data_IF_327199373878
#
_entry.id   IF_327199373878
#
_cell.length_a   1.000
_cell.length_b   1.000
_cell.length_c   1.000
_cell.angle_alpha   90.00
_cell.angle_beta   90.00
_cell.angle_gamma   90.00
#
_symmetry.space_group_name_H-M   'P 1'
#
loop_
_entity.id
_entity.type
_entity.pdbx_description
1 polymer ?
#
# COMPACT_ATOMS: atom_id res chain seq x y z
N UNK A 1 7.46 -24.96 5.82
CA UNK A 1 6.87 -24.48 4.19
C UNK A 1 5.78 -23.34 4.34
N UNK A 2 4.53 -24.05 4.49
CA UNK A 2 3.30 -22.75 4.80
C UNK A 2 3.77 -21.47 5.49
N UNK A 3 4.14 -21.30 6.78
CA UNK A 3 4.51 -20.10 7.11
C UNK A 3 5.49 -19.24 6.62
N UNK A 4 6.44 -19.62 5.83
CA UNK A 4 6.90 -18.60 4.88
C UNK A 4 6.15 -18.47 3.89
N UNK A 5 5.58 -19.01 3.02
CA UNK A 5 4.45 -18.65 2.38
C UNK A 5 3.72 -17.54 2.32
N UNK A 6 3.20 -17.56 3.92
CA UNK A 6 1.87 -17.12 4.49
C UNK A 6 2.89 -15.81 4.78
N UNK A 7 3.65 -15.75 5.30
CA UNK A 7 4.15 -14.52 5.64
C UNK A 7 4.23 -13.31 4.56
N UNK A 8 5.05 -14.63 3.21
CA UNK A 8 5.42 -13.46 2.02
C UNK A 8 3.92 -12.84 1.72
N UNK A 9 3.18 -13.32 1.42
CA UNK A 9 1.68 -13.33 0.73
C UNK A 9 0.69 -11.74 2.07
N UNK A 10 1.09 -11.85 3.04
CA UNK A 10 0.79 -10.44 4.32
C UNK A 10 2.01 -9.76 3.50
N UNK A 11 2.84 -10.03 2.99
CA UNK A 11 4.27 -8.47 3.03
C UNK A 11 3.34 -8.46 1.57
N UNK A 12 3.46 -8.70 0.61
CA UNK A 12 2.85 -8.41 -0.28
C UNK A 12 1.57 -7.25 -0.33
N UNK A 13 0.82 -7.61 0.33
CA UNK A 13 -0.52 -7.23 0.76
C UNK A 13 -0.37 -5.79 1.65
N UNK A 14 1.00 -5.68 2.39
CA UNK A 14 1.14 -4.88 3.01
C UNK A 14 1.57 -3.92 2.21
N UNK A 15 3.01 -4.54 1.27
CA UNK A 15 3.02 -3.20 0.28
C UNK A 15 2.50 -3.08 -0.43
N UNK A 16 1.04 -3.69 -0.61
CA UNK A 16 0.29 -3.07 -1.80
C UNK A 16 -0.86 -1.73 -0.82
N UNK A 17 -1.22 -2.35 0.07
CA UNK A 17 -1.68 -1.41 0.73
C UNK A 17 -0.84 0.49 0.70
N UNK A 18 0.39 -0.11 0.78
CA UNK A 18 1.01 1.82 1.08
C UNK A 18 1.45 1.86 -0.62
N UNK A 19 2.27 1.21 -1.43
CA UNK A 19 1.98 0.95 -2.92
C UNK A 19 1.19 1.73 -3.31
N UNK A 20 -0.39 1.24 -3.75
CA UNK A 20 -1.46 1.74 -4.24
C UNK A 20 -1.83 3.37 -4.02
N UNK A 21 -1.86 3.57 -2.82
CA UNK A 21 -2.37 5.09 -2.61
C UNK A 21 -0.88 6.06 -3.51
N UNK A 22 0.18 5.75 -3.14
CA UNK A 22 1.49 6.58 -3.74
C UNK A 22 1.34 6.76 -5.11
N UNK A 23 1.31 5.77 -5.73
CA UNK A 23 0.86 5.13 -7.40
C UNK A 23 -0.72 5.74 -7.71
N UNK A 24 -1.49 6.17 -7.03
CA UNK A 24 -2.71 6.61 -7.89
C UNK A 24 -2.79 8.01 -7.27
N UNK A 25 -2.01 8.66 -6.25
CA UNK A 25 -2.15 10.30 -5.99
C UNK A 25 -0.57 10.33 -6.93
N UNK A 26 0.36 9.75 -7.51
CA UNK A 26 1.71 10.30 -8.51
C UNK A 26 0.90 10.09 -9.72
N UNK A 27 -0.39 9.97 -9.87
CA UNK A 27 -0.71 9.64 -10.99
C UNK A 27 -1.81 10.36 -11.40
N UNK A 28 -2.75 11.34 -10.40
CA UNK A 28 -3.77 12.23 -10.84
C UNK A 28 -3.64 13.24 -12.03
N UNK A 29 -2.76 13.72 -12.35
CA UNK A 29 -3.25 14.36 -13.78
C UNK A 29 -2.82 13.66 -15.09
N UNK A 30 -1.90 12.55 -15.11
CA UNK A 30 -2.08 11.68 -15.98
C UNK A 30 -3.05 10.53 -16.49
N UNK A 31 -4.23 10.79 -15.13
CA UNK A 31 -5.74 10.02 -15.02
C UNK A 31 -6.55 11.89 -15.47
N UNK A 32 -6.42 12.78 -15.20
CA UNK A 32 -6.93 13.46 -15.70
C UNK A 32 -6.92 13.61 -17.29
N UNK A 33 -5.01 13.94 -18.02
CA UNK A 33 -5.26 13.86 -19.16
C UNK A 33 -6.30 12.71 -19.74
N UNK A 34 -5.91 11.70 -19.52
CA UNK A 34 -6.16 10.27 -20.19
C UNK A 34 -7.89 9.87 -20.14
N UNK A 35 -8.40 10.34 -19.17
CA UNK A 35 -9.81 10.34 -19.08
C UNK A 35 -10.85 11.83 -19.70
N UNK A 36 -10.34 12.73 -19.73
CA UNK A 36 -10.72 14.38 -20.40
C UNK A 36 -11.31 14.61 -19.07
N UNK A 37 -11.17 14.16 -17.66
CA UNK A 37 -12.13 14.61 -16.34
C UNK A 37 -10.81 15.79 -15.60
N UNK A 38 -12.13 16.71 -14.91
CA UNK A 38 -11.35 17.56 -14.32
C UNK A 38 -10.36 16.76 -12.84
N UNK A 39 -9.09 17.66 -12.96
CA UNK A 39 -8.02 17.01 -11.77
C UNK A 39 -8.93 17.36 -10.71
N UNK A 40 -9.92 17.95 -10.40
CA UNK A 40 -10.90 18.04 -8.65
C UNK A 40 -11.77 16.64 -9.07
N UNK A 41 -12.37 16.13 -10.20
CA UNK A 41 -12.96 15.11 -10.24
C UNK A 41 -12.01 13.68 -10.12
N UNK A 42 -11.59 13.56 -10.65
CA UNK A 42 -10.37 12.90 -10.39
C UNK A 42 -9.44 12.62 -9.26
N UNK A 43 -8.87 13.68 -8.55
CA UNK A 43 -8.73 13.49 -7.24
C UNK A 43 -9.96 12.80 -5.98
N UNK A 44 -11.44 13.21 -6.22
CA UNK A 44 -12.21 12.59 -5.50
C UNK A 44 -12.70 11.27 -5.64
N UNK A 45 -12.43 10.33 -7.00
CA UNK A 45 -12.24 8.92 -7.37
C UNK A 45 -11.19 8.38 -6.76
N UNK A 46 -10.07 9.05 -6.79
CA UNK A 46 -8.64 8.03 -6.28
C UNK A 46 -8.78 8.70 -5.01
N UNK A 47 -9.01 9.00 -3.79
CA UNK A 47 -9.32 9.57 -2.49
C UNK A 47 -10.24 8.47 -2.73
N UNK A 48 -11.22 8.73 -2.71
CA UNK A 48 -12.54 7.51 -2.54
C UNK A 48 -12.29 6.13 -2.62
N UNK A 49 -10.93 5.60 -3.83
CA UNK A 49 -10.33 4.38 -4.03
C UNK A 49 -9.76 4.06 -3.11
N UNK A 50 -8.90 4.93 -2.93
CA UNK A 50 -8.05 4.35 -1.81
C UNK A 50 -8.36 4.70 -0.20
N UNK A 51 -9.81 4.48 0.03
CA UNK A 51 -9.84 4.55 1.70
C UNK A 51 -10.89 3.43 1.05
N UNK A 52 -11.60 3.32 0.35
CA UNK A 52 -12.44 1.98 0.10
C UNK A 52 -11.66 0.71 0.22
N UNK A 53 -10.34 1.01 -0.70
CA UNK A 53 -9.20 0.28 -1.11
C UNK A 53 -8.28 -0.42 0.25
N UNK A 54 -8.30 0.59 1.07
CA UNK A 54 -7.36 0.44 2.21
C UNK A 54 -8.64 -0.41 3.48
N UNK A 55 -9.32 0.28 3.48
CA UNK A 55 -10.35 -0.29 4.42
C UNK A 55 -10.57 -1.90 4.24
N UNK A 56 -10.79 -2.84 2.81
CA UNK A 56 -11.39 -3.33 2.28
C UNK A 56 -9.99 -4.72 2.53
N UNK A 57 -8.97 -3.98 2.52
CA UNK A 57 -7.46 -5.16 2.23
C UNK A 57 -7.09 -5.07 3.64
N UNK A 58 -7.81 -3.91 4.80
CA UNK A 58 -6.60 -3.79 6.27
C UNK A 58 -7.94 -4.97 6.21
N UNK A 59 -9.27 -4.74 6.34
CA UNK A 59 -10.66 -6.17 7.28
C UNK A 59 -9.86 -7.50 6.38
N UNK A 60 -9.84 -7.26 5.45
CA UNK A 60 -9.07 -9.05 4.52
C UNK A 60 -8.28 -8.97 5.43
N UNK A 61 -7.28 -8.32 5.74
CA UNK A 61 -5.76 -8.82 6.42
C UNK A 61 -5.80 -9.52 7.89
N UNK A 62 -6.61 -8.66 8.98
CA UNK A 62 -7.02 -9.17 9.80
C UNK A 62 -7.64 -10.26 9.74
N UNK A 63 -8.73 -10.64 8.81
CA UNK A 63 -8.77 -12.01 9.21
C UNK A 63 -7.97 -12.74 8.80
N UNK A 64 -7.21 -13.12 7.64
CA UNK A 64 -5.77 -13.57 7.26
C UNK A 64 -4.75 -14.14 8.60
N UNK A 65 -4.51 -12.49 9.25
CA UNK A 65 -3.86 -13.27 10.25
C UNK A 65 -4.33 -13.68 11.24
N UNK A 66 -5.58 -13.49 11.84
CA UNK A 66 -6.01 -14.11 13.16
C UNK A 66 -6.09 -15.48 12.40
N UNK A 67 -6.29 -16.40 11.16
CA UNK A 67 -6.67 -17.51 10.77
C UNK A 67 -4.90 -18.30 10.46
N UNK A 68 -4.09 -17.45 10.15
CA UNK A 68 -2.56 -18.41 9.93
C UNK A 68 -2.01 -18.38 10.83
N UNK A 69 -2.10 -17.22 12.16
CA UNK A 69 -0.78 -17.32 12.92
C UNK A 69 -0.89 -17.55 13.93
N UNK A 70 -1.77 -18.28 14.71
CA UNK A 70 -2.46 -18.52 15.87
C UNK A 70 -1.66 -18.43 17.22
N UNK A 71 -1.07 -16.92 17.64
CA UNK A 71 -0.11 -16.39 18.99
C UNK A 71 1.05 -16.75 18.31
N UNK A 72 2.04 -17.10 16.87
CA UNK A 72 2.98 -17.38 16.97
C UNK A 72 3.65 -15.72 16.08
N UNK A 73 4.70 -15.39 17.03
CA UNK A 73 5.67 -14.39 16.67
C UNK A 73 5.61 -14.25 15.21
N UNK A 74 5.90 -15.17 14.10
CA UNK A 74 6.25 -15.69 13.27
C UNK A 74 6.10 -13.86 12.23
N UNK A 75 4.87 -13.44 12.22
CA UNK A 75 4.46 -12.47 11.48
C UNK A 75 4.76 -11.82 11.61
N UNK A 76 5.43 -10.92 12.57
CA UNK A 76 5.96 -9.79 12.66
C UNK A 76 7.63 -9.81 12.08
N UNK A 77 8.07 -10.54 11.18
CA UNK A 77 8.89 -10.28 10.16
C UNK A 77 8.40 -9.51 8.79
N UNK A 78 7.14 -9.45 8.81
CA UNK A 78 6.47 -8.39 7.84
C UNK A 78 6.09 -7.35 7.93
N UNK A 79 7.14 -6.72 9.14
CA UNK A 79 7.34 -5.15 9.18
C UNK A 79 8.36 -5.10 8.48
N UNK A 80 9.41 -6.14 8.18
CA UNK A 80 10.24 -5.49 7.19
C UNK A 80 10.16 -5.99 5.93
N UNK A 81 9.36 -7.19 5.87
CA UNK A 81 9.35 -7.87 4.02
C UNK A 81 8.60 -7.02 3.39
N UNK A 82 7.53 -6.01 3.76
CA UNK A 82 7.06 -5.24 3.09
C UNK A 82 7.69 -4.08 2.16
N UNK A 83 8.72 -3.76 2.78
CA UNK A 83 9.81 -3.01 1.87
C UNK A 83 10.33 -3.68 0.89
N UNK A 84 11.45 -4.34 0.44
CA UNK A 84 11.46 -5.15 -0.43
C UNK A 84 10.56 -5.01 -1.91
N UNK A 85 9.21 -5.46 -1.37
CA UNK A 85 8.16 -5.41 -2.10
C UNK A 85 7.80 -4.44 -2.68
N UNK A 86 7.70 -3.36 -1.72
CA UNK A 86 7.61 -2.16 -2.15
C UNK A 86 8.64 -1.17 -3.13
N UNK A 87 9.79 -1.74 -3.40
CA UNK A 87 10.55 -1.12 -3.74
C UNK A 87 10.44 -2.10 -5.20
N UNK A 88 10.14 -3.48 -5.22
CA UNK A 88 9.68 -3.88 -6.97
C UNK A 88 8.53 -3.81 -7.22
N UNK A 89 7.63 -3.63 -6.55
CA UNK A 89 6.09 -2.83 -7.29
C UNK A 89 6.72 -1.65 -7.73
N UNK A 90 7.63 -0.51 -6.90
CA UNK A 90 7.96 0.99 -7.23
C UNK A 90 8.44 0.77 -8.72
N UNK A 91 9.82 -0.14 -8.94
CA UNK A 91 10.68 -0.57 -10.19
C UNK A 91 9.63 -1.16 -11.07
N UNK A 92 9.16 -1.89 -11.63
CA UNK A 92 8.18 -2.81 -11.90
C UNK A 92 7.04 -1.55 -12.65
N UNK A 93 6.42 -0.72 -12.01
CA UNK A 93 5.63 0.55 -12.44
C UNK A 93 6.59 1.46 -13.10
N UNK A 94 7.83 1.91 -12.98
CA UNK A 94 8.64 2.59 -13.29
C UNK A 94 9.07 2.55 -14.90
N UNK A 95 9.45 1.08 -14.92
CA UNK A 95 9.54 0.37 -16.08
C UNK A 95 8.31 0.26 -16.89
N UNK A 96 7.70 -0.05 -16.97
CA UNK A 96 6.30 -0.78 -17.52
C UNK A 96 5.31 0.68 -17.86
N UNK A 97 5.63 1.73 -16.90
CA UNK A 97 4.13 2.80 -17.04
C UNK A 97 4.92 4.53 -16.69
N UNK A 98 6.14 4.73 -18.14
CA UNK A 98 7.14 5.38 -17.50
C UNK A 98 6.35 7.02 -17.91
N UNK A 99 6.87 7.76 -16.99
CA UNK A 99 6.40 9.11 -17.29
C UNK A 99 7.09 9.95 -18.19
N UNK A 100 6.52 9.97 -19.55
CA UNK A 100 6.51 10.63 -20.52
C UNK A 100 6.22 12.05 -20.94
N UNK A 101 5.16 12.53 -20.31
CA UNK A 101 4.89 14.23 -20.45
C UNK A 101 5.22 14.16 -18.76
N UNK A 102 5.96 15.42 -19.46
CA UNK A 102 6.52 16.82 -18.16
C UNK A 102 5.56 16.73 -17.02
N UNK A 103 3.87 17.54 -17.95
CA UNK A 103 3.01 17.78 -16.85
C UNK A 103 2.57 16.55 -16.21
N UNK A 104 2.64 14.95 -16.20
CA UNK A 104 2.12 14.08 -15.67
C UNK A 104 2.95 14.40 -14.23
N UNK A 105 4.16 14.76 -13.50
CA UNK A 105 5.05 15.17 -12.53
C UNK A 105 4.28 15.13 -11.60
N UNK A 106 4.45 14.19 -10.90
CA UNK A 106 3.40 14.65 -9.07
C UNK A 106 4.16 16.00 -8.46
N UNK A 107 3.04 16.52 -7.68
CA UNK A 107 3.57 17.71 -7.13
C UNK A 107 4.11 17.28 -5.84
N UNK A 108 5.28 18.39 -5.36
CA UNK A 108 6.06 18.07 -4.28
C UNK A 108 5.49 17.22 -3.21
N UNK A 109 4.19 18.18 -2.89
CA UNK A 109 3.52 17.22 -1.84
C UNK A 109 3.45 15.90 -1.99
N UNK A 110 3.38 15.30 -2.61
CA UNK A 110 3.15 13.55 -2.76
C UNK A 110 4.23 13.08 -2.18
N UNK A 111 5.28 14.15 -2.17
CA UNK A 111 6.96 13.27 -1.64
C UNK A 111 6.65 13.53 -0.12
N UNK A 112 5.80 14.62 0.52
CA UNK A 112 6.06 14.02 1.46
C UNK A 112 4.76 13.68 2.48
N UNK A 113 3.81 13.25 1.55
CA UNK A 113 3.27 12.34 2.04
C UNK A 113 3.97 10.76 1.70
N UNK A 114 4.65 10.42 0.90
CA UNK A 114 5.57 9.15 0.94
C UNK A 114 6.32 9.02 2.33
N UNK A 115 6.99 10.50 2.58
CA UNK A 115 7.44 10.53 3.90
C UNK A 115 7.15 10.45 5.27
N UNK A 116 5.90 11.19 4.87
CA UNK A 116 5.50 10.57 6.44
C UNK A 116 5.09 8.90 6.63
N UNK A 117 4.26 8.78 5.04
CA UNK A 117 3.99 7.23 5.28
C UNK A 117 4.93 6.36 5.66
N UNK A 118 6.14 6.39 5.59
CA UNK A 118 7.40 5.49 6.15
C UNK A 118 7.22 5.81 7.19
N UNK A 119 7.31 6.99 8.35
CA UNK A 119 7.43 6.78 9.26
C UNK A 119 5.73 6.08 9.77
N UNK A 120 4.56 6.34 9.65
CA UNK A 120 3.44 6.15 10.17
C UNK A 120 3.43 4.55 9.71
N UNK A 121 3.54 3.91 8.54
CA UNK A 121 3.31 2.71 8.02
C UNK A 121 3.79 1.35 8.91
N UNK A 122 5.03 1.50 9.47
CA UNK A 122 5.66 0.56 10.78
C UNK A 122 4.40 0.65 11.50
N UNK A 123 4.04 1.74 12.33
CA UNK A 123 3.61 1.49 13.54
C UNK A 123 2.20 0.68 13.26
N UNK A 124 1.66 1.09 11.96
CA UNK A 124 0.29 0.91 11.27
C UNK A 124 0.66 -0.89 11.38
N UNK A 125 1.77 -1.97 10.61
CA UNK A 125 1.48 -3.10 10.34
C UNK A 125 1.48 -3.67 11.84
N UNK A 126 2.41 -2.55 12.99
CA UNK A 126 2.44 -3.68 14.38
C UNK A 126 1.17 -3.56 15.00
N UNK A 127 0.76 -2.62 15.17
CA UNK A 127 -0.76 -2.59 15.45
C UNK A 127 -1.59 -3.38 14.96
N UNK A 128 -1.81 -3.72 13.82
CA UNK A 128 -2.20 -4.90 12.75
C UNK A 128 -1.93 -6.08 13.29
N UNK A 129 -0.50 -6.59 13.47
CA UNK A 129 -0.24 -8.21 13.77
C UNK A 129 -0.83 -8.31 15.10
N UNK A 130 -0.91 -6.63 15.87
CA UNK A 130 -0.88 -7.12 17.49
C UNK A 130 -2.29 -7.40 17.91
N UNK A 131 -3.46 -7.66 16.88
CA UNK A 131 -4.50 -7.92 16.73
C UNK A 131 -4.92 -9.38 17.03
N UNK A 132 -3.56 -10.25 16.23
CA UNK A 132 -3.67 -11.48 16.28
C UNK A 132 -3.11 -12.18 18.46
N UNK A 133 -2.54 -11.45 18.77
CA UNK A 133 -2.28 -11.41 20.67
C UNK A 133 -3.24 -11.03 21.32
N UNK A 134 -4.14 -10.56 21.07
CA UNK A 134 -5.16 -9.43 21.65
C UNK A 134 -6.76 -10.79 21.58
N UNK A 135 -6.63 -11.68 20.83
CA UNK A 135 -7.81 -12.69 20.92
C UNK A 135 -7.54 -13.83 21.72
N UNK A 136 -8.04 -13.29 22.76
CA UNK A 136 -8.27 -14.81 23.90
C UNK A 136 -8.99 -16.22 23.78
#
# INVERSE_FOLDING_TARGET
>A
MQNFFRINVISICLALIFYLPITLMANVYRFARLSGFETGTVNIIIISAILIGFIAITVWLIFLILQWFEKRKIHYWSLLLWLPYLVVFSYVNSVLFPITYPGDSPNPSTGLFILAGFFVYPVYIFSLNSVAWMRD
#
